data_IF_029144261253
#
_entry.id   IF_029144261253
#
_cell.length_a   1.000
_cell.length_b   1.000
_cell.length_c   1.000
_cell.angle_alpha   90.00
_cell.angle_beta   90.00
_cell.angle_gamma   90.00
#
_symmetry.space_group_name_H-M   'P 1'
#
loop_
_entity.id
_entity.type
_entity.pdbx_description
1 polymer ?
#
# COMPACT_ATOMS: atom_id res chain seq x y z
N UNK A 1 17.83 6.83 22.93
CA UNK A 1 16.79 6.26 22.15
C UNK A 1 15.68 5.29 22.74
N UNK A 2 14.82 5.12 23.55
CA UNK A 2 13.99 4.16 24.15
C UNK A 2 13.34 3.55 22.89
N UNK A 3 13.90 1.89 22.28
CA UNK A 3 13.46 1.36 21.84
C UNK A 3 12.95 0.46 22.86
N UNK A 4 11.13 0.34 22.94
CA UNK A 4 10.65 -0.55 23.40
C UNK A 4 11.02 -2.15 22.93
N UNK A 5 11.75 -2.86 23.43
CA UNK A 5 12.65 -3.82 23.28
C UNK A 5 11.00 -5.23 22.94
N UNK A 6 9.89 -4.96 23.41
CA UNK A 6 8.62 -5.56 23.19
C UNK A 6 7.90 -5.70 22.27
N UNK A 7 8.56 -4.55 21.09
CA UNK A 7 7.22 -4.47 19.91
C UNK A 7 8.36 -4.60 18.60
N UNK A 8 7.59 -4.66 17.60
CA UNK A 8 8.23 -5.01 16.31
C UNK A 8 7.39 -4.04 15.41
N UNK A 9 8.03 -3.06 14.28
CA UNK A 9 7.37 -3.19 13.47
C UNK A 9 7.43 -4.03 12.05
N UNK A 10 6.12 -4.71 11.74
CA UNK A 10 5.64 -5.50 10.61
C UNK A 10 5.19 -5.02 9.55
N UNK A 11 5.45 -5.56 8.08
CA UNK A 11 4.73 -5.86 7.17
C UNK A 11 3.90 -6.50 7.10
N UNK A 12 2.46 -6.37 6.55
CA UNK A 12 1.27 -7.57 6.55
C UNK A 12 1.66 -7.51 4.76
N UNK A 13 2.18 -8.41 4.26
CA UNK A 13 2.40 -8.68 2.66
C UNK A 13 0.92 -9.27 1.93
N UNK A 14 -0.23 -9.33 2.85
CA UNK A 14 -1.14 -9.73 2.02
C UNK A 14 -2.31 -8.70 2.25
N UNK A 15 -1.51 -7.64 2.81
CA UNK A 15 -3.12 -6.53 3.06
C UNK A 15 -2.05 -5.43 2.46
N UNK A 16 -0.57 -5.36 2.96
CA UNK A 16 0.32 -4.02 2.33
C UNK A 16 0.18 -2.58 3.03
N UNK A 17 -0.06 -3.26 4.25
CA UNK A 17 -0.11 -2.32 5.33
C UNK A 17 1.48 -2.84 6.32
N UNK A 18 1.65 -1.19 7.38
CA UNK A 18 2.78 -1.77 8.21
C UNK A 18 2.24 -1.38 9.81
N UNK A 19 2.58 -2.20 10.80
CA UNK A 19 1.68 -1.80 12.02
C UNK A 19 2.90 -2.10 12.74
N UNK A 20 2.88 -1.51 14.08
CA UNK A 20 4.00 -2.03 15.22
C UNK A 20 3.15 -2.88 15.96
N UNK A 21 3.24 -3.99 16.30
CA UNK A 21 3.19 -5.35 17.34
C UNK A 21 3.64 -5.99 18.15
N UNK A 22 3.46 -6.23 19.38
CA UNK A 22 3.58 -6.79 20.66
C UNK A 22 4.88 -8.31 19.77
N UNK A 23 5.58 -8.32 20.28
CA UNK A 23 6.67 -9.43 19.68
C UNK A 23 5.82 -10.78 20.24
N UNK A 24 5.10 -10.67 21.16
CA UNK A 24 3.84 -11.80 22.35
C UNK A 24 2.96 -12.49 20.62
N UNK A 25 2.47 -11.47 19.58
CA UNK A 25 1.79 -11.51 18.85
C UNK A 25 2.20 -12.50 17.28
N UNK A 26 3.78 -12.42 17.41
CA UNK A 26 4.54 -13.27 16.53
C UNK A 26 4.49 -14.72 16.33
N UNK A 27 4.50 -15.54 15.54
CA UNK A 27 4.36 -16.92 15.47
C UNK A 27 5.55 -17.31 14.06
N UNK A 28 6.04 -18.25 14.37
CA UNK A 28 6.67 -18.96 13.13
C UNK A 28 5.44 -18.81 11.61
N UNK A 29 5.75 -18.73 10.73
CA UNK A 29 5.05 -18.95 9.48
C UNK A 29 5.00 -20.42 9.02
N UNK A 30 3.92 -21.35 9.09
CA UNK A 30 4.14 -22.77 8.30
C UNK A 30 4.21 -22.82 7.21
N UNK A 31 4.84 -23.88 6.64
CA UNK A 31 6.35 -24.30 5.57
C UNK A 31 4.75 -24.14 4.33
N UNK A 32 3.93 -24.30 4.20
CA UNK A 32 2.58 -24.92 3.79
C UNK A 32 2.20 -23.36 2.99
N UNK A 33 2.45 -22.12 3.64
CA UNK A 33 2.16 -20.80 3.63
C UNK A 33 3.26 -19.94 2.68
N UNK A 34 4.50 -20.56 2.91
CA UNK A 34 5.87 -19.58 2.66
C UNK A 34 5.70 -19.95 0.59
N UNK A 35 5.61 -20.87 0.35
CA UNK A 35 5.25 -20.72 -1.19
C UNK A 35 4.56 -20.00 -2.30
N UNK A 36 3.53 -19.16 -1.27
CA UNK A 36 2.41 -18.77 -1.56
C UNK A 36 3.09 -16.85 -2.09
N UNK A 37 2.88 -16.37 -3.20
CA UNK A 37 3.66 -14.77 -3.38
C UNK A 37 2.47 -14.12 -2.29
N UNK A 38 3.22 -12.77 -1.90
CA UNK A 38 2.32 -11.80 -0.88
C UNK A 38 1.26 -11.59 -2.19
N UNK A 39 -0.09 -11.07 -1.68
CA UNK A 39 -1.45 -11.00 -2.10
C UNK A 39 -1.30 -9.80 -2.48
N UNK A 40 -0.95 -8.55 -1.79
CA UNK A 40 -0.73 -7.30 -1.63
C UNK A 40 -0.11 -7.13 -3.12
N UNK A 41 0.00 -6.26 -3.61
CA UNK A 41 0.59 -5.83 -4.89
C UNK A 41 0.74 -3.93 -4.93
N UNK A 42 1.96 -3.80 -4.62
CA UNK A 42 2.20 -2.42 -4.34
C UNK A 42 1.88 -1.63 -5.64
N UNK A 43 1.75 -0.62 -5.60
CA UNK A 43 1.24 0.24 -6.60
C UNK A 43 1.11 1.70 -7.08
N UNK A 44 1.09 2.56 -7.92
CA UNK A 44 0.91 3.92 -7.90
C UNK A 44 0.02 4.52 -9.03
N UNK A 45 -0.67 5.43 -8.72
CA UNK A 45 -1.33 5.59 -9.62
C UNK A 45 -0.79 6.58 -11.21
N UNK A 46 -1.12 6.65 -12.15
CA UNK A 46 -0.41 6.92 -12.97
C UNK A 46 -0.92 8.49 -13.35
N UNK A 47 0.10 9.41 -13.54
CA UNK A 47 0.19 11.00 -13.76
C UNK A 47 -0.49 11.67 -12.46
N UNK A 48 -0.43 11.27 -11.29
CA UNK A 48 -0.88 11.28 -10.05
C UNK A 48 -0.21 11.79 -9.07
N UNK A 49 0.27 12.77 -8.64
CA UNK A 49 0.69 13.18 -7.77
C UNK A 49 0.93 14.37 -6.44
N UNK A 50 1.03 14.35 -5.43
CA UNK A 50 0.45 15.50 -4.69
C UNK A 50 0.33 17.00 -5.14
N UNK A 51 -0.69 17.80 -4.77
CA UNK A 51 -1.26 18.52 -5.72
C UNK A 51 -0.15 19.93 -5.88
N UNK A 52 1.46 19.92 -4.26
CA UNK A 52 2.17 21.07 -3.88
C UNK A 52 3.77 20.06 -4.02
N UNK A 53 3.66 18.88 -4.56
CA UNK A 53 4.52 17.59 -4.85
C UNK A 53 5.58 17.66 -6.01
N UNK A 54 6.71 18.37 -5.69
CA UNK A 54 8.18 17.23 -6.49
C UNK A 54 7.81 16.02 -6.18
N UNK A 55 8.46 14.89 -6.61
CA UNK A 55 8.61 13.41 -6.61
C UNK A 55 8.94 12.93 -5.17
N UNK A 56 9.37 14.03 -3.99
CA UNK A 56 9.65 13.95 -2.54
C UNK A 56 8.53 13.92 -1.70
N UNK A 57 7.24 15.05 -2.34
CA UNK A 57 5.95 15.33 -1.42
C UNK A 57 5.44 14.51 -1.03
N UNK A 58 4.53 14.90 0.13
CA UNK A 58 3.72 14.47 0.77
C UNK A 58 1.89 14.18 0.46
N UNK A 59 1.28 12.93 0.04
CA UNK A 59 -0.17 13.73 0.17
C UNK A 59 -0.65 14.33 1.23
N UNK A 60 -1.15 15.40 1.60
CA UNK A 60 -1.76 16.23 2.27
C UNK A 60 -2.86 16.04 2.61
N UNK A 61 -3.63 15.63 3.69
CA UNK A 61 -5.50 15.62 3.91
C UNK A 61 -6.16 16.46 3.13
N UNK A 62 -5.71 17.50 2.95
CA UNK A 62 -6.58 18.45 2.06
C UNK A 62 -6.55 18.45 0.83
N UNK A 63 -5.70 17.21 0.14
CA UNK A 63 -5.85 17.49 -1.22
C UNK A 63 -6.86 16.49 -1.97
N UNK A 64 -7.48 16.84 -2.64
CA UNK A 64 -8.91 16.22 -3.38
C UNK A 64 -8.63 14.71 -3.82
N UNK A 65 -7.47 14.64 -4.11
CA UNK A 65 -6.98 13.27 -4.71
C UNK A 65 -7.26 12.26 -3.84
N UNK A 66 -6.70 12.71 -2.69
CA UNK A 66 -6.40 11.59 -1.35
C UNK A 66 -8.30 11.39 -0.21
N UNK A 67 -9.37 12.37 -0.82
CA UNK A 67 -10.55 12.01 -0.74
C UNK A 67 -11.49 11.00 -1.18
N UNK A 68 -10.59 11.25 -2.87
CA UNK A 68 -11.19 10.48 -3.60
C UNK A 68 -11.02 9.08 -4.18
N UNK A 69 -9.56 8.74 -3.38
CA UNK A 69 -8.55 7.47 -3.28
C UNK A 69 -9.41 6.88 -1.97
N UNK A 70 -9.65 7.17 -1.22
CA UNK A 70 -10.08 6.71 0.32
C UNK A 70 -11.50 6.73 0.36
N UNK A 71 -12.34 6.42 -0.72
CA UNK A 71 -13.59 6.25 -1.24
C UNK A 71 -13.72 5.03 -2.28
N UNK A 72 -12.73 4.90 -3.17
CA UNK A 72 -12.21 3.98 -3.83
C UNK A 72 -11.71 2.50 -3.15
N UNK A 73 -10.93 2.61 -2.03
CA UNK A 73 -10.73 1.56 -0.76
C UNK A 73 -12.18 0.53 -0.50
N UNK A 74 -13.07 0.88 -0.56
CA UNK A 74 -14.66 0.09 -0.45
C UNK A 74 -14.92 -0.96 -1.71
N UNK A 75 -14.32 -0.36 -2.84
CA UNK A 75 -14.71 -1.04 -4.00
C UNK A 75 -14.09 -1.75 -4.87
N UNK A 76 -14.60 -2.68 -5.65
CA UNK A 76 -13.85 -3.39 -6.47
C UNK A 76 -13.41 -2.39 -7.73
N UNK A 77 -11.96 -2.39 -7.84
CA UNK A 77 -12.02 -1.34 -8.88
C UNK A 77 -11.13 -2.05 -10.25
N UNK A 78 -11.54 -1.53 -11.92
CA UNK A 78 -10.64 -1.66 -12.59
C UNK A 78 -9.44 -1.51 -13.23
N UNK A 79 -8.26 -1.99 -12.72
CA UNK A 79 -6.90 -1.06 -12.96
C UNK A 79 -6.24 -1.66 -14.38
N UNK A 80 -5.85 -0.87 -15.20
CA UNK A 80 -4.62 -1.25 -16.10
C UNK A 80 -3.38 -1.01 -16.04
N UNK A 81 -2.68 -1.67 -15.84
CA UNK A 81 -1.28 -1.63 -15.84
C UNK A 81 -0.43 -0.94 -16.85
N UNK A 82 0.45 0.34 -16.89
CA UNK A 82 0.86 0.85 -18.10
C UNK A 82 2.04 0.90 -17.88
N UNK A 83 2.60 0.37 -16.51
CA UNK A 83 4.14 0.14 -16.67
C UNK A 83 4.60 -0.88 -15.14
N UNK A 84 5.70 -0.80 -15.20
CA UNK A 84 6.50 -1.84 -13.58
C UNK A 84 7.36 -1.04 -13.49
N UNK A 85 7.45 -0.35 -12.14
CA UNK A 85 8.96 0.06 -11.64
C UNK A 85 9.64 -0.54 -10.04
N UNK A 86 10.32 -0.27 -10.60
CA UNK A 86 11.13 -0.22 -9.54
C UNK A 86 11.11 -2.30 -8.44
N UNK A 87 11.51 -2.76 -8.58
CA UNK A 87 11.47 -4.40 -7.66
C UNK A 87 9.56 -4.42 -7.85
N UNK A 88 8.63 -4.05 -8.84
CA UNK A 88 7.65 -4.36 -8.30
C UNK A 88 6.13 -3.41 -7.79
N UNK A 89 6.86 -2.19 -8.26
CA UNK A 89 5.82 -1.43 -8.15
C UNK A 89 4.84 -0.86 -9.40
N UNK A 90 3.78 -1.15 -9.78
CA UNK A 90 2.23 -0.79 -10.96
C UNK A 90 2.38 0.06 -11.00
N UNK A 91 2.39 1.11 -12.22
CA UNK A 91 2.14 1.81 -12.39
C UNK A 91 0.53 1.74 -13.25
N UNK A 92 -0.49 2.17 -12.57
CA UNK A 92 -1.78 1.78 -12.76
C UNK A 92 -2.50 2.86 -12.88
N UNK A 93 -3.99 2.60 -14.04
CA UNK A 93 -4.98 3.50 -14.26
C UNK A 93 -6.55 2.59 -13.91
N UNK A 94 -7.21 3.70 -13.13
CA UNK A 94 -7.88 2.71 -12.39
C UNK A 94 -9.26 3.43 -13.06
N UNK A 95 -10.90 2.67 -13.28
CA UNK A 95 -11.81 2.98 -13.45
C UNK A 95 -12.38 3.28 -12.67
N UNK A 96 -12.84 4.44 -12.32
CA UNK A 96 -13.81 4.86 -10.97
C UNK A 96 -15.63 4.27 -11.49
N UNK A 97 -16.11 3.66 -10.97
CA UNK A 97 -17.58 3.54 -11.16
C UNK A 97 -18.10 4.72 -10.99
N UNK A 98 -19.04 5.08 -12.05
CA UNK A 98 -20.06 6.08 -11.86
C UNK A 98 -19.53 7.52 -12.71
N UNK A 99 -18.56 7.30 -12.93
CA UNK A 99 -18.26 8.62 -13.83
C UNK A 99 -18.40 8.38 -15.15
#
# INVERSE_FOLDING_TARGET
LNFNLKEVCVYFVDFGEQQTIALTNIRPLPQEFTRQPAFAIPCRLYDICPLNGTEHSTWNLDDPVHYECKSLMSDVMHCKVLDIKEQICYIIQVDIPNE
#
